data_IF_494695298162
#
_entry.id   IF_494695298162
#
_cell.length_a   1.000
_cell.length_b   1.000
_cell.length_c   1.000
_cell.angle_alpha   90.00
_cell.angle_beta   90.00
_cell.angle_gamma   90.00
#
_symmetry.space_group_name_H-M   'P 1'
#
loop_
_entity.id
_entity.type
_entity.pdbx_description
1 polymer ?
#
# COMPACT_ATOMS: atom_id res chain seq x y z
N UNK A 1 1.39 16.90 -25.62
CA UNK A 1 1.68 15.56 -25.54
C UNK A 1 0.45 14.85 -24.74
N UNK A 2 0.17 13.74 -24.95
CA UNK A 2 -1.14 12.81 -24.47
C UNK A 2 -0.25 12.04 -23.63
N UNK A 3 -0.36 11.97 -22.05
CA UNK A 3 0.60 11.47 -20.98
C UNK A 3 -0.07 9.74 -21.41
N UNK A 4 0.07 8.92 -21.90
CA UNK A 4 -0.93 7.34 -22.17
C UNK A 4 -0.12 6.73 -21.31
N UNK A 5 1.19 6.44 -21.03
CA UNK A 5 2.07 5.34 -20.87
C UNK A 5 2.91 5.76 -19.69
N UNK A 6 3.33 5.46 -18.77
CA UNK A 6 4.57 5.75 -18.10
C UNK A 6 5.88 5.32 -18.85
N UNK A 7 6.31 6.80 -18.52
CA UNK A 7 8.35 6.27 -19.33
C UNK A 7 8.80 5.16 -18.96
N UNK A 8 9.38 4.23 -20.01
CA UNK A 8 10.46 3.82 -19.93
C UNK A 8 11.52 3.97 -19.64
N UNK A 9 12.01 3.55 -17.96
CA UNK A 9 13.15 4.10 -17.78
C UNK A 9 13.77 2.69 -16.68
N UNK A 10 14.98 2.26 -17.49
CA UNK A 10 16.00 1.45 -17.01
C UNK A 10 16.24 1.21 -15.50
N UNK A 11 16.11 0.01 -14.97
CA UNK A 11 16.29 0.15 -13.62
C UNK A 11 18.22 -0.09 -13.42
N UNK A 12 18.43 0.57 -12.30
CA UNK A 12 20.05 0.59 -11.82
C UNK A 12 20.30 -0.49 -10.83
N UNK A 13 19.26 -0.56 -9.44
CA UNK A 13 19.82 -1.12 -8.81
C UNK A 13 18.99 -2.87 -8.64
N UNK A 14 17.88 -2.58 -9.01
CA UNK A 14 16.49 -3.95 -9.05
C UNK A 14 17.41 -5.01 -8.49
N UNK A 15 18.13 -5.16 -10.01
CA UNK A 15 18.76 -6.53 -10.25
C UNK A 15 19.23 -6.89 -9.05
N UNK A 16 20.75 -6.30 -8.77
CA UNK A 16 21.13 -6.58 -7.65
C UNK A 16 20.50 -6.56 -6.52
N UNK A 17 19.50 -6.27 -5.65
CA UNK A 17 18.61 -5.91 -4.96
C UNK A 17 17.79 -7.25 -4.71
N UNK A 18 16.97 -7.59 -5.64
CA UNK A 18 16.41 -8.81 -5.78
C UNK A 18 17.19 -10.41 -5.75
N UNK A 19 18.73 -10.17 -6.07
CA UNK A 19 19.10 -11.29 -5.54
C UNK A 19 19.50 -11.60 -4.07
N UNK A 20 19.28 -10.49 -3.94
CA UNK A 20 19.89 -10.87 -2.22
C UNK A 20 18.73 -10.63 -1.15
N UNK A 21 17.03 -10.93 -1.87
CA UNK A 21 15.84 -11.21 -1.16
C UNK A 21 15.94 -12.84 -1.11
N UNK A 22 15.53 -12.87 0.21
CA UNK A 22 14.89 -14.66 1.08
C UNK A 22 14.50 -15.33 -0.45
N UNK A 23 14.13 -16.59 -0.31
CA UNK A 23 13.35 -17.56 -0.86
C UNK A 23 12.24 -17.83 0.12
N UNK A 24 10.95 -17.24 -0.28
CA UNK A 24 9.52 -17.48 0.28
C UNK A 24 8.58 -19.01 0.09
N UNK A 25 9.60 -20.04 -0.24
CA UNK A 25 8.36 -21.14 -0.11
C UNK A 25 7.55 -21.37 0.95
N UNK A 26 6.52 -21.71 0.72
CA UNK A 26 5.98 -22.50 1.82
C UNK A 26 5.12 -20.92 2.41
N UNK A 27 5.57 -19.85 2.17
CA UNK A 27 4.64 -18.73 2.44
C UNK A 27 3.96 -17.96 1.78
N UNK A 28 2.79 -17.46 2.02
CA UNK A 28 1.64 -17.14 1.69
C UNK A 28 1.74 -15.63 1.87
N UNK A 29 1.74 -15.01 0.26
CA UNK A 29 2.08 -13.00 0.24
C UNK A 29 0.87 -12.75 -0.16
N UNK A 30 -0.25 -11.80 0.58
CA UNK A 30 -1.25 -11.51 -0.60
C UNK A 30 -0.91 -9.84 -0.22
N UNK A 31 -1.26 -9.18 -2.02
CA UNK A 31 -0.72 -7.46 -2.06
C UNK A 31 -2.15 -7.41 -2.92
N UNK A 32 -2.68 -5.80 -2.21
CA UNK A 32 -3.69 -5.28 -2.73
C UNK A 32 -2.78 -4.21 -4.33
N UNK A 33 -3.91 -4.60 -5.80
CA UNK A 33 -3.46 -3.18 -6.59
C UNK A 33 -2.47 -4.14 -7.43
N UNK A 34 -2.26 -5.54 -7.75
CA UNK A 34 -0.79 -6.16 -8.35
C UNK A 34 -1.34 -5.50 -9.84
N UNK A 35 -2.01 -5.30 -10.39
CA UNK A 35 -1.76 -5.19 -11.55
C UNK A 35 -1.12 -4.37 -12.70
N UNK A 36 -0.40 -3.19 -11.82
CA UNK A 36 0.75 -2.76 -12.64
C UNK A 36 1.65 -1.66 -11.23
N UNK A 37 2.48 -1.24 -12.10
CA UNK A 37 3.56 -0.18 -11.60
C UNK A 37 4.44 -1.11 -10.18
N UNK A 38 4.36 -0.72 -8.77
CA UNK A 38 4.98 -1.55 -7.75
C UNK A 38 4.04 -2.46 -6.84
N UNK A 39 2.90 -2.53 -7.55
CA UNK A 39 2.55 -3.97 -6.99
C UNK A 39 2.18 -4.91 -7.62
N UNK A 40 2.48 -4.93 -9.41
CA UNK A 40 2.73 -5.80 -10.21
C UNK A 40 4.34 -6.46 -10.13
N UNK A 41 5.28 -5.41 -9.49
CA UNK A 41 6.68 -5.94 -9.74
C UNK A 41 6.92 -6.58 -8.18
N UNK A 42 5.97 -6.06 -7.06
CA UNK A 42 6.36 -6.35 -5.55
C UNK A 42 6.18 -8.16 -5.67
N UNK A 43 4.37 -8.34 -6.75
CA UNK A 43 3.81 -9.62 -7.09
C UNK A 43 4.56 -10.42 -7.53
N UNK A 44 5.41 -10.03 -8.79
CA UNK A 44 6.01 -10.59 -9.62
C UNK A 44 7.29 -11.51 -9.08
N UNK A 45 8.06 -10.27 -8.20
CA UNK A 45 9.38 -11.27 -7.13
C UNK A 45 9.08 -12.04 -6.24
N UNK A 46 7.78 -11.57 -5.71
CA UNK A 46 6.99 -12.51 -4.67
C UNK A 46 6.82 -14.25 -5.20
N UNK A 47 6.33 -13.97 -6.26
CA UNK A 47 5.88 -15.60 -6.64
C UNK A 47 7.51 -15.83 -7.66
N UNK A 48 8.74 -15.17 -8.06
CA UNK A 48 9.82 -15.54 -8.54
C UNK A 48 10.53 -16.27 -6.97
N UNK A 49 10.15 -15.70 -6.23
CA UNK A 49 11.17 -15.89 -4.88
C UNK A 49 10.10 -17.34 -4.44
N UNK A 50 9.43 -18.15 -4.94
CA UNK A 50 8.55 -19.48 -4.41
C UNK A 50 7.16 -18.93 -3.31
N UNK A 51 6.90 -17.84 -3.34
CA UNK A 51 5.72 -17.45 -2.46
C UNK A 51 4.66 -17.78 -3.05
N UNK A 52 3.41 -18.99 -2.15
CA UNK A 52 1.85 -18.60 -2.74
C UNK A 52 1.65 -16.95 -2.71
N UNK A 53 1.52 -16.52 -4.26
CA UNK A 53 0.74 -15.34 -4.23
C UNK A 53 -0.66 -15.15 -3.99
N UNK A 54 -1.34 -14.32 -3.59
CA UNK A 54 -2.70 -14.12 -3.50
C UNK A 54 -2.68 -12.55 -3.69
N UNK A 55 -3.31 -12.48 -5.80
CA UNK A 55 -3.33 -10.57 -5.95
C UNK A 55 -5.02 -10.38 -5.45
N UNK A 56 -4.94 -9.82 -5.19
CA UNK A 56 -6.20 -8.98 -4.54
C UNK A 56 -6.31 -7.45 -5.32
N UNK A 57 -7.05 -7.91 -6.32
CA UNK A 57 -7.50 -6.82 -7.45
C UNK A 57 -9.17 -6.80 -7.44
N UNK A 58 -9.27 -5.71 -8.12
CA UNK A 58 -10.43 -5.86 -9.03
C UNK A 58 -10.65 -6.80 -10.21
N UNK A 59 -12.03 -7.27 -10.34
CA UNK A 59 -12.52 -7.69 -11.37
C UNK A 59 -12.11 -6.99 -12.80
N UNK A 60 -11.16 -7.60 -13.25
CA UNK A 60 -11.29 -6.96 -14.54
C UNK A 60 -9.84 -7.51 -15.21
N UNK A 61 -10.46 -7.17 -16.58
CA UNK A 61 -9.18 -7.42 -17.78
C UNK A 61 -7.55 -7.84 -17.33
N UNK A 62 -7.45 -6.14 -16.78
CA UNK A 62 -6.18 -5.90 -16.65
C UNK A 62 -5.82 -6.70 -15.42
N UNK A 63 -6.47 -7.43 -14.47
CA UNK A 63 -6.59 -8.58 -13.15
C UNK A 63 -5.67 -9.48 -14.07
N UNK A 64 -6.56 -10.42 -14.90
CA UNK A 64 -6.40 -11.53 -15.57
C UNK A 64 -5.18 -11.34 -16.47
N UNK A 65 -4.89 -10.66 -17.17
CA UNK A 65 -3.65 -10.05 -17.79
C UNK A 65 -2.48 -10.16 -16.65
N UNK A 66 -2.59 -9.46 -15.76
CA UNK A 66 -1.27 -9.54 -14.66
C UNK A 66 -1.03 -10.56 -14.15
N UNK A 67 -2.20 -11.54 -13.68
CA UNK A 67 -2.33 -12.85 -13.08
C UNK A 67 -1.82 -13.68 -14.59
N UNK A 68 -1.75 -13.87 -15.69
CA UNK A 68 -0.94 -14.37 -16.88
C UNK A 68 0.47 -14.23 -16.76
N UNK A 69 0.87 -12.77 -16.77
CA UNK A 69 2.10 -12.53 -17.24
C UNK A 69 2.96 -13.02 -15.89
N UNK A 70 2.11 -13.06 -14.63
CA UNK A 70 2.99 -13.44 -13.24
C UNK A 70 3.38 -14.78 -14.14
N UNK A 71 2.50 -15.50 -13.94
CA UNK A 71 2.78 -16.96 -14.48
C UNK A 71 3.56 -17.91 -15.24
N UNK A 72 3.86 -16.68 -16.37
CA UNK A 72 4.50 -16.49 -17.42
C UNK A 72 5.92 -16.43 -17.06
N UNK A 73 6.13 -15.46 -16.67
CA UNK A 73 7.43 -15.43 -15.89
C UNK A 73 8.08 -15.97 -14.60
N UNK A 74 6.92 -16.41 -13.97
CA UNK A 74 7.72 -17.34 -12.63
C UNK A 74 6.69 -18.98 -12.71
N UNK A 75 7.03 -19.88 -13.64
CA UNK A 75 6.75 -20.60 -13.91
C UNK A 75 6.68 -21.82 -12.73
N UNK A 76 5.79 -22.36 -12.25
CA UNK A 76 5.72 -23.02 -11.02
C UNK A 76 5.75 -22.45 -9.85
N UNK A 77 5.11 -21.26 -9.96
CA UNK A 77 4.73 -20.52 -8.82
C UNK A 77 3.32 -20.36 -8.58
N UNK A 78 2.49 -20.63 -7.32
CA UNK A 78 1.34 -20.88 -7.29
C UNK A 78 0.43 -19.22 -6.80
N UNK A 79 -0.38 -18.72 -8.12
CA UNK A 79 -0.80 -17.47 -7.95
C UNK A 79 -2.29 -17.36 -8.18
N UNK A 80 -2.81 -17.03 -7.46
CA UNK A 80 -4.64 -16.80 -7.58
C UNK A 80 -4.61 -15.16 -7.16
N UNK A 81 -5.86 -14.74 -7.71
CA UNK A 81 -6.46 -13.72 -7.69
C UNK A 81 -8.11 -13.54 -7.10
N UNK A 82 -8.07 -12.96 -5.67
CA UNK A 82 -9.07 -13.08 -5.05
C UNK A 82 -9.75 -11.69 -5.35
N UNK A 83 -11.42 -11.80 -5.51
CA UNK A 83 -11.90 -10.29 -6.01
C UNK A 83 -11.66 -9.15 -4.81
N UNK A 84 -11.50 -7.99 -4.67
CA UNK A 84 -11.20 -6.92 -3.51
C UNK A 84 -11.46 -5.55 -3.98
N UNK A 85 -12.22 -5.10 -4.45
CA UNK A 85 -12.42 -3.62 -4.34
C UNK A 85 -12.77 -3.08 -3.05
N UNK A 86 -11.61 -1.83 -3.15
CA UNK A 86 -11.23 -1.59 -1.85
C UNK A 86 -12.03 -0.05 -1.29
N UNK A 87 -13.13 0.42 -2.51
CA UNK A 87 -14.06 1.16 -2.52
C UNK A 87 -15.29 0.76 -2.14
N UNK A 88 -15.62 -0.34 -1.73
CA UNK A 88 -16.68 -1.22 -1.07
C UNK A 88 -16.05 -2.26 -0.14
N UNK A 89 -16.61 -1.81 1.05
CA UNK A 89 -16.58 -2.28 2.67
C UNK A 89 -16.87 -4.15 2.53
N UNK A 90 -17.87 -3.56 1.50
CA UNK A 90 -18.80 -5.37 1.50
C UNK A 90 -17.74 -6.29 0.60
N UNK A 91 -17.36 -5.68 -0.65
CA UNK A 91 -15.75 -6.12 -1.63
C UNK A 91 -14.87 -6.52 -0.52
N UNK A 92 -14.72 -5.71 0.22
CA UNK A 92 -13.24 -5.98 1.35
C UNK A 92 -13.59 -7.29 2.24
N UNK A 93 -14.79 -7.55 2.52
CA UNK A 93 -15.18 -8.47 3.23
C UNK A 93 -15.25 -10.25 2.51
N UNK A 94 -15.85 -9.79 1.47
CA UNK A 94 -15.77 -11.01 0.86
C UNK A 94 -14.95 -11.64 0.30
N UNK A 95 -13.51 -10.55 0.29
CA UNK A 95 -12.22 -10.94 -0.06
C UNK A 95 -11.51 -11.69 1.24
N UNK A 96 -11.76 -11.11 2.07
CA UNK A 96 -11.28 -11.74 3.57
C UNK A 96 -11.91 -12.93 3.94
N UNK A 97 -13.16 -13.21 4.00
CA UNK A 97 -13.78 -14.42 3.76
C UNK A 97 -13.26 -15.61 2.66
N UNK A 98 -12.99 -15.07 1.52
CA UNK A 98 -11.67 -16.37 0.47
C UNK A 98 -10.85 -16.00 1.12
N UNK A 99 -10.01 -15.35 1.98
CA UNK A 99 -8.65 -15.44 2.51
C UNK A 99 -8.34 -16.60 3.77
N UNK A 100 -9.94 -16.32 4.71
CA UNK A 100 -10.29 -16.99 6.04
C UNK A 100 -9.90 -18.37 5.42
N UNK A 101 -11.32 -18.75 4.79
CA UNK A 101 -11.62 -20.19 4.09
C UNK A 101 -10.50 -20.94 3.22
N UNK A 102 -9.43 -20.30 2.50
CA UNK A 102 -7.87 -20.88 1.95
C UNK A 102 -6.91 -21.14 2.69
N UNK A 103 -6.85 -19.97 3.55
CA UNK A 103 -5.33 -19.93 4.86
C UNK A 103 -5.67 -19.89 5.84
N UNK A 104 -6.60 -20.76 6.46
CA UNK A 104 -7.15 -20.61 8.15
C UNK A 104 -5.82 -21.97 8.72
N UNK A 105 -5.40 -22.82 7.87
CA UNK A 105 -4.37 -23.22 8.36
C UNK A 105 -3.36 -22.82 8.34
N UNK A 106 -2.68 -22.41 7.10
CA UNK A 106 -1.77 -22.25 6.90
C UNK A 106 -1.07 -20.27 7.90
N UNK A 107 -2.34 -19.76 7.74
CA UNK A 107 -1.91 -18.38 7.78
C UNK A 107 -1.48 -17.47 6.91
N UNK A 108 -1.04 -16.60 7.05
CA UNK A 108 -0.99 -15.33 5.76
C UNK A 108 0.77 -14.53 6.37
N UNK A 109 1.50 -14.83 5.98
CA UNK A 109 2.99 -14.12 6.37
C UNK A 109 2.86 -12.83 5.86
N UNK A 110 1.97 -12.58 5.00
CA UNK A 110 2.64 -10.95 4.12
C UNK A 110 0.94 -10.28 3.80
N UNK A 111 0.44 -9.63 4.45
CA UNK A 111 -0.80 -8.85 3.91
C UNK A 111 -0.32 -7.18 3.15
N UNK A 112 0.02 -7.15 2.09
CA UNK A 112 0.74 -5.67 1.34
C UNK A 112 -0.16 -4.72 1.20
N UNK A 113 -0.69 -3.80 1.84
CA UNK A 113 -1.36 -3.14 1.67
C UNK A 113 -1.38 -1.81 0.71
N UNK A 114 -0.46 -2.14 -0.73
CA UNK A 114 -0.08 -1.35 -1.95
C UNK A 114 -1.04 -0.43 -2.57
N UNK A 115 -2.07 -1.16 -3.04
CA UNK A 115 -3.47 -0.40 -3.90
C UNK A 115 -3.22 1.13 -3.26
N UNK A 116 -3.78 2.01 -4.07
CA UNK A 116 -4.07 3.31 -4.09
C UNK A 116 -4.46 4.33 -5.55
N UNK A 117 -5.14 5.02 -5.07
CA UNK A 117 -5.79 6.04 -5.82
C UNK A 117 -5.14 7.68 -5.55
N UNK A 118 -4.59 8.50 -6.65
CA UNK A 118 -3.95 9.64 -6.20
C UNK A 118 -4.76 11.03 -7.25
N UNK A 119 -5.09 11.94 -6.53
CA UNK A 119 -5.44 13.32 -6.68
C UNK A 119 -6.88 13.17 -7.58
N UNK A 120 -8.01 12.17 -7.19
CA UNK A 120 -9.21 12.13 -7.23
C UNK A 120 -10.21 13.14 -7.44
N UNK A 121 -11.29 12.92 -7.94
CA UNK A 121 -12.26 13.96 -7.66
C UNK A 121 -12.76 13.86 -6.47
N UNK A 122 -13.38 14.74 -5.67
CA UNK A 122 -14.19 14.51 -4.66
C UNK A 122 -15.71 14.05 -4.90
N UNK A 123 -15.59 12.91 -4.65
CA UNK A 123 -16.84 11.72 -5.12
C UNK A 123 -16.74 10.61 -3.51
N UNK A 124 -18.29 10.64 -3.35
CA UNK A 124 -18.39 9.34 -2.40
C UNK A 124 -18.56 8.09 -2.80
N UNK A 125 -18.06 7.17 -2.16
CA UNK A 125 -18.27 5.83 -2.30
C UNK A 125 -19.81 5.24 -2.07
N UNK A 126 -19.57 4.35 -2.39
CA UNK A 126 -21.05 3.73 -1.45
C UNK A 126 -21.57 3.88 -0.57
N UNK A 127 -19.93 3.55 0.37
CA UNK A 127 -20.28 3.59 1.91
C UNK A 127 -19.97 5.24 2.43
N UNK A 128 -19.88 6.00 1.77
CA UNK A 128 -20.06 7.39 2.18
C UNK A 128 -19.00 8.12 2.55
N UNK A 129 -17.67 7.79 2.43
CA UNK A 129 -16.40 8.22 2.24
C UNK A 129 -15.68 8.77 1.16
N UNK A 130 -15.06 9.70 1.19
CA UNK A 130 -13.88 10.01 -0.39
C UNK A 130 -13.45 8.99 -0.63
N UNK A 131 -13.53 8.94 -1.64
CA UNK A 131 -12.77 7.73 -2.57
C UNK A 131 -11.43 7.79 -2.43
N UNK A 132 -10.71 8.35 -2.23
CA UNK A 132 -8.98 8.24 -1.51
C UNK A 132 -8.97 8.08 -0.52
N UNK A 133 -9.75 8.47 0.52
CA UNK A 133 -9.72 8.20 1.57
C UNK A 133 -10.11 6.56 2.10
N UNK A 134 -11.05 5.88 2.06
CA UNK A 134 -11.55 4.73 1.46
C UNK A 134 -10.60 3.44 1.07
N UNK A 135 -10.19 3.75 -0.10
CA UNK A 135 -9.05 3.14 -1.08
C UNK A 135 -8.24 3.07 -0.60
N UNK A 136 -7.36 4.07 0.25
CA UNK A 136 -6.00 4.34 0.27
C UNK A 136 -5.96 3.58 2.61
N UNK A 137 -6.97 3.97 2.82
CA UNK A 137 -6.81 3.72 3.88
C UNK A 137 -7.51 2.89 5.00
N UNK A 138 -9.24 3.60 4.78
CA UNK A 138 -9.80 2.79 5.54
C UNK A 138 -10.14 1.11 4.74
N UNK A 139 -10.30 1.01 3.83
CA UNK A 139 -10.51 -0.55 3.50
C UNK A 139 -9.43 -1.47 4.14
N UNK A 140 -8.25 -0.73 3.77
CA UNK A 140 -6.78 -1.39 4.38
C UNK A 140 -6.79 -1.95 5.87
N UNK A 141 -7.80 -0.69 6.26
CA UNK A 141 -8.00 -1.46 7.84
C UNK A 141 -8.73 -2.13 8.44
N UNK A 142 -9.82 -2.08 7.66
CA UNK A 142 -10.84 -3.63 7.78
C UNK A 142 -10.30 -4.49 7.21
N UNK A 143 -9.87 -4.80 5.77
CA UNK A 143 -8.97 -5.86 5.23
C UNK A 143 -7.81 -6.70 6.43
N UNK A 144 -6.83 -5.55 6.99
CA UNK A 144 -5.98 -6.29 7.81
C UNK A 144 -6.37 -6.31 9.16
N UNK A 145 -7.40 -5.69 9.93
CA UNK A 145 -8.38 -6.15 11.11
C UNK A 145 -8.90 -7.64 10.60
N UNK A 146 -9.52 -7.74 9.97
CA UNK A 146 -10.94 -8.99 9.62
C UNK A 146 -9.37 -10.25 9.38
N UNK A 147 -8.44 -10.22 8.71
CA UNK A 147 -7.21 -10.92 8.15
C UNK A 147 -6.30 -10.98 9.22
N UNK A 148 -6.61 -10.03 10.27
CA UNK A 148 -5.43 -10.56 11.34
C UNK A 148 -5.05 -11.95 11.96
N UNK A 149 -6.33 -12.51 12.33
CA UNK A 149 -5.87 -14.08 12.86
C UNK A 149 -5.22 -15.17 11.77
N UNK A 150 -5.38 -14.68 10.48
CA UNK A 150 -4.57 -15.44 9.53
C UNK A 150 -2.90 -14.78 9.83
N UNK A 151 -2.66 -13.60 9.75
CA UNK A 151 -1.33 -12.83 10.31
C UNK A 151 -0.65 -13.69 11.62
N UNK A 152 -1.58 -13.40 12.99
CA UNK A 152 -1.26 -14.15 14.00
C UNK A 152 -0.76 -15.82 13.73
N UNK A 153 -1.79 -16.73 13.16
CA UNK A 153 -1.53 -17.71 12.69
C UNK A 153 -0.61 -18.22 11.92
N UNK A 154 0.26 -17.04 11.04
CA UNK A 154 1.47 -17.38 10.45
C UNK A 154 2.54 -17.17 11.34
N UNK A 155 2.70 -16.22 12.13
CA UNK A 155 3.51 -15.28 13.06
C UNK A 155 3.91 -16.53 14.16
N UNK A 156 2.73 -17.12 14.55
CA UNK A 156 2.89 -18.44 15.07
C UNK A 156 3.66 -19.73 14.58
N UNK A 157 3.25 -19.78 13.46
CA UNK A 157 4.24 -21.47 12.83
C UNK A 157 5.51 -20.91 12.50
N UNK A 158 5.82 -19.75 11.99
CA UNK A 158 7.30 -19.54 11.31
C UNK A 158 7.60 -18.33 12.17
N UNK A 159 7.09 -17.54 13.26
CA UNK A 159 8.17 -16.87 13.50
C UNK A 159 8.08 -15.04 13.54
N UNK A 160 7.08 -15.04 12.35
CA UNK A 160 6.76 -13.26 12.30
C UNK A 160 6.04 -13.80 11.00
N UNK A 161 4.97 -12.58 10.97
CA UNK A 161 3.99 -12.06 10.03
C UNK A 161 4.29 -10.50 9.75
N UNK A 162 3.75 -10.16 8.44
CA UNK A 162 3.96 -8.45 8.46
C UNK A 162 2.67 -7.85 7.25
N UNK A 163 2.48 -6.67 8.36
CA UNK A 163 1.55 -5.88 7.49
C UNK A 163 2.75 -4.98 6.88
N UNK A 164 2.26 -4.84 5.78
CA UNK A 164 3.14 -3.32 4.81
C UNK A 164 1.75 -2.59 4.16
N UNK A 165 2.46 -1.34 4.86
CA UNK A 165 1.68 -0.21 4.20
C UNK A 165 2.42 0.72 3.29
N UNK A 166 1.73 1.70 2.65
CA UNK A 166 2.39 1.89 1.54
C UNK A 166 1.89 3.41 1.25
N UNK A 167 2.95 4.12 1.80
CA UNK A 167 2.66 5.50 1.97
C UNK A 167 2.99 6.56 0.42
N UNK A 168 3.81 7.60 0.55
CA UNK A 168 4.03 8.28 -0.43
C UNK A 168 5.15 9.76 0.39
N UNK A 169 6.08 10.38 -0.48
CA UNK A 169 6.45 11.04 -0.45
C UNK A 169 5.38 12.90 -0.10
N UNK A 170 4.12 12.16 -1.13
CA UNK A 170 3.09 12.83 -0.78
C UNK A 170 2.71 13.53 0.86
N UNK A 171 2.99 12.53 1.92
CA UNK A 171 2.58 12.36 3.16
C UNK A 171 3.32 13.91 3.56
N UNK A 172 4.06 14.58 3.13
CA UNK A 172 4.86 15.53 3.80
C UNK A 172 3.72 17.46 2.99
N UNK A 173 3.31 16.92 2.14
CA UNK A 173 2.48 18.17 1.84
C UNK A 173 1.19 18.38 2.64
N UNK A 174 0.91 18.01 3.50
CA UNK A 174 0.11 18.15 4.56
C UNK A 174 0.61 18.35 6.09
N UNK A 175 -0.10 19.29 7.24
CA UNK A 175 1.00 19.74 8.19
C UNK A 175 0.56 19.01 9.34
N UNK A 176 -0.36 18.16 9.15
CA UNK A 176 -1.19 16.87 10.22
C UNK A 176 -1.96 16.52 9.53
N UNK A 177 -2.74 15.22 10.34
CA UNK A 177 -4.06 14.64 10.11
C UNK A 177 -5.01 15.59 10.72
N UNK A 178 -6.05 15.50 10.09
CA UNK A 178 -7.69 16.34 10.11
C UNK A 178 -8.57 15.51 9.76
N UNK A 179 -9.39 15.26 11.08
CA UNK A 179 -10.30 14.32 11.21
C UNK A 179 -11.39 14.23 10.19
N UNK A 180 -11.57 15.37 9.76
CA UNK A 180 -12.61 15.68 8.68
C UNK A 180 -12.85 14.95 7.33
N UNK A 181 -11.49 14.26 7.11
CA UNK A 181 -11.74 13.71 5.95
C UNK A 181 -11.30 12.08 6.60
N UNK A 182 -11.43 11.53 7.80
CA UNK A 182 -11.65 10.24 8.18
C UNK A 182 -13.38 9.77 8.22
N UNK A 183 -14.29 10.69 8.09
CA UNK A 183 -15.58 10.47 8.36
C UNK A 183 -16.47 10.26 7.04
N UNK A 184 -17.66 10.00 6.85
CA UNK A 184 -18.70 9.87 6.01
C UNK A 184 -19.13 11.12 4.97
N UNK A 185 -17.69 11.88 4.89
CA UNK A 185 -18.09 12.91 3.87
C UNK A 185 -18.15 13.14 2.72
N UNK A 186 -17.86 12.11 1.98
CA UNK A 186 -17.43 12.06 0.32
C UNK A 186 -18.01 13.11 -0.28
N UNK A 187 -17.51 13.94 -1.26
CA UNK A 187 -18.55 15.07 -1.70
C UNK A 187 -18.18 16.29 -1.34
N UNK A 188 -18.18 16.44 0.06
CA UNK A 188 -18.03 17.70 0.57
C UNK A 188 -16.35 17.93 1.13
N UNK A 189 -15.37 17.74 0.68
CA UNK A 189 -14.01 17.78 1.35
C UNK A 189 -13.35 18.34 0.40
N UNK A 190 -13.64 19.67 0.10
CA UNK A 190 -12.87 20.95 -0.62
C UNK A 190 -13.06 20.60 -2.39
N UNK A 191 -13.57 20.04 -2.60
CA UNK A 191 -13.76 19.94 -4.42
C UNK A 191 -12.75 19.44 -5.07
N UNK A 192 -12.60 19.87 -6.23
CA UNK A 192 -11.76 19.57 -7.83
C UNK A 192 -10.86 20.02 -7.80
N UNK A 193 -10.53 21.14 -6.96
CA UNK A 193 -8.57 21.90 -7.60
C UNK A 193 -7.36 20.52 -7.66
N UNK A 194 -7.04 20.66 -8.80
CA UNK A 194 -6.24 20.06 -9.14
C UNK A 194 -4.14 20.24 -9.12
N UNK A 195 -4.60 21.26 -8.81
CA UNK A 195 -2.87 21.87 -8.62
C UNK A 195 -2.11 21.36 -7.56
N UNK A 196 -1.00 20.60 -7.87
CA UNK A 196 -0.37 19.82 -6.86
C UNK A 196 0.56 21.24 -5.79
N UNK A 197 1.11 21.63 -6.39
CA UNK A 197 2.06 22.79 -6.44
C UNK A 197 1.50 23.75 -6.00
N UNK A 198 0.16 23.98 -5.47
CA UNK A 198 -0.43 25.19 -5.00
C UNK A 198 -1.02 24.61 -3.67
N UNK A 199 -1.11 23.27 -3.44
CA UNK A 199 -1.91 22.63 -2.57
C UNK A 199 -3.51 22.35 -2.66
N UNK A 200 -3.78 22.19 -3.87
CA UNK A 200 -5.15 21.96 -4.61
C UNK A 200 -6.06 21.07 -4.03
N UNK A 201 -7.35 20.82 -3.80
CA UNK A 201 -8.33 19.85 -2.62
C UNK A 201 -7.95 18.66 -3.18
N UNK A 202 -7.61 17.99 -4.26
CA UNK A 202 -7.57 16.45 -4.76
C UNK A 202 -6.16 16.13 -4.59
N UNK A 203 -4.66 16.89 -3.98
CA UNK A 203 -3.48 16.83 -3.65
C UNK A 203 -3.95 16.73 -1.85
N UNK A 204 -4.33 17.74 -1.42
CA UNK A 204 -4.78 17.46 -0.02
C UNK A 204 -5.23 16.07 0.92
N UNK A 205 -6.61 16.11 -0.04
CA UNK A 205 -6.91 14.51 0.49
C UNK A 205 -6.28 13.55 0.24
N UNK A 206 -5.24 13.81 -0.83
CA UNK A 206 -4.43 12.26 -1.33
C UNK A 206 -3.02 12.20 -0.48
N UNK A 207 -2.76 13.86 0.43
CA UNK A 207 -1.96 13.65 1.51
C UNK A 207 -2.25 13.16 2.43
N UNK A 208 -3.76 13.20 2.93
CA UNK A 208 -4.21 13.10 4.12
C UNK A 208 -3.94 11.43 4.26
N UNK A 209 -4.37 10.82 3.56
CA UNK A 209 -3.99 8.80 3.10
C UNK A 209 -2.82 9.05 2.62
N UNK A 210 -2.34 9.26 2.52
CA UNK A 210 -0.41 8.82 2.83
C UNK A 210 -0.18 9.22 3.90
N UNK A 211 -0.36 10.05 5.01
CA UNK A 211 0.13 10.37 6.40
C UNK A 211 -0.67 9.87 6.99
N UNK A 212 -1.92 8.99 6.81
CA UNK A 212 -2.45 8.20 7.31
C UNK A 212 -2.27 6.50 7.59
N UNK A 213 -1.17 6.60 6.45
CA UNK A 213 -0.76 4.97 6.41
C UNK A 213 0.48 5.06 7.13
N UNK A 214 1.10 6.34 6.89
CA UNK A 214 2.56 6.36 8.38
C UNK A 214 2.04 6.02 9.47
N UNK A 215 1.23 7.21 10.07
CA UNK A 215 0.80 7.11 11.29
C UNK A 215 0.25 6.30 11.67
N UNK A 216 -0.81 5.38 10.75
CA UNK A 216 -1.58 3.96 11.01
C UNK A 216 -0.53 2.94 11.58
N UNK A 217 0.50 2.89 10.29
CA UNK A 217 1.72 2.06 11.10
C UNK A 217 2.18 2.33 12.58
N UNK A 218 2.62 3.49 13.03
CA UNK A 218 3.04 3.42 14.61
C UNK A 218 1.88 3.41 15.47
N UNK A 219 0.65 3.51 15.40
CA UNK A 219 -0.41 3.10 15.71
C UNK A 219 -0.48 1.64 16.01
N UNK A 220 0.09 0.95 15.08
CA UNK A 220 -0.86 -0.39 14.82
C UNK A 220 0.65 -1.22 15.71
N UNK A 221 1.83 -0.67 15.48
CA UNK A 221 3.47 -0.78 15.71
C UNK A 221 3.35 -0.64 17.23
N UNK A 222 2.49 0.03 17.67
CA UNK A 222 2.88 0.18 19.19
C UNK A 222 1.76 -0.52 19.90
N UNK A 223 0.20 -0.79 19.32
CA UNK A 223 -0.92 -1.88 19.59
C UNK A 223 0.07 -3.31 19.67
N UNK A 224 0.30 -3.92 18.50
CA UNK A 224 0.81 -5.19 18.46
C UNK A 224 2.24 -5.50 19.50
N UNK A 225 2.88 -4.16 20.09
CA UNK A 225 4.03 -4.57 20.68
C UNK A 225 3.38 -4.57 22.44
N UNK A 226 2.36 -3.84 22.48
CA UNK A 226 2.10 -4.25 23.78
C UNK A 226 1.13 -5.28 24.02
N UNK A 227 0.80 -5.92 23.21
CA UNK A 227 -0.04 -7.48 23.22
C UNK A 227 0.87 -8.29 22.83
N UNK A 228 1.80 -8.39 22.73
CA UNK A 228 3.04 -9.30 22.55
C UNK A 228 3.20 -9.63 21.22
N UNK A 229 2.44 -9.31 20.16
CA UNK A 229 2.58 -9.63 18.96
C UNK A 229 3.43 -10.13 18.19
N UNK A 230 4.11 -11.28 17.77
CA UNK A 230 5.07 -11.55 16.49
C UNK A 230 4.46 -10.92 15.43
N UNK A 231 3.03 -10.15 14.84
CA UNK A 231 3.34 -9.74 14.02
C UNK A 231 3.95 -7.99 13.86
N UNK A 232 4.63 -7.86 12.45
CA UNK A 232 5.24 -6.90 12.62
C UNK A 232 4.61 -5.52 11.68
N UNK A 233 3.93 -4.14 12.09
CA UNK A 233 4.11 -3.32 11.13
C UNK A 233 4.50 -2.57 10.34
N UNK A 234 4.78 -2.44 9.20
CA UNK A 234 5.50 -1.35 8.81
C UNK A 234 5.33 -0.58 7.46
N UNK A 235 6.08 0.32 7.42
CA UNK A 235 5.41 1.44 5.92
C UNK A 235 6.88 1.44 4.88
N UNK A 236 6.10 1.71 3.77
CA UNK A 236 7.00 1.97 2.68
C UNK A 236 6.71 3.17 1.52
N UNK A 237 7.63 4.13 1.63
CA UNK A 237 7.07 4.46 0.41
C UNK A 237 8.17 4.83 -1.40
N UNK A 238 7.76 5.14 -2.00
CA UNK A 238 8.67 4.31 -3.36
C UNK A 238 9.70 5.55 -4.43
N UNK A 239 9.58 6.34 -3.23
CA UNK A 239 10.48 7.55 -3.98
C UNK A 239 9.70 8.05 -5.42
N UNK A 240 10.14 8.89 -6.14
CA UNK A 240 9.67 9.00 -7.51
C UNK A 240 9.84 8.61 -8.55
N UNK A 241 8.57 6.87 -8.93
CA UNK A 241 8.75 6.23 -9.53
C UNK A 241 7.45 6.59 -10.75
N UNK A 242 8.08 5.71 -11.69
CA UNK A 242 7.19 6.10 -13.15
C UNK A 242 6.35 4.88 -13.23
N UNK A 243 4.96 5.19 -12.71
CA UNK A 243 4.49 4.32 -12.70
C UNK A 243 3.27 4.66 -13.11
N UNK A 244 1.70 3.27 -13.44
CA UNK A 244 0.73 3.83 -14.25
C UNK A 244 -0.40 4.50 -13.17
N UNK A 245 -0.12 5.32 -11.62
CA UNK A 245 -0.54 5.59 -11.01
C UNK A 245 -0.48 7.03 -11.43
N UNK A 246 0.48 7.98 -11.82
CA UNK A 246 0.62 9.10 -12.56
C UNK A 246 -0.22 9.18 -13.58
N UNK A 247 -0.27 7.85 -14.71
CA UNK A 247 -0.85 8.16 -16.21
C UNK A 247 -2.07 8.48 -15.60
N UNK A 248 -2.68 7.54 -14.54
CA UNK A 248 -4.33 7.45 -14.62
C UNK A 248 -4.51 8.71 -13.96
N UNK A 249 -3.49 9.40 -12.95
CA UNK A 249 -4.15 10.81 -12.51
C UNK A 249 -3.99 11.77 -13.62
N UNK A 250 -3.17 11.85 -14.23
CA UNK A 250 -3.11 12.88 -15.58
C UNK A 250 -4.56 12.50 -16.57
N UNK A 251 -4.86 11.12 -16.74
CA UNK A 251 -5.96 11.21 -17.50
C UNK A 251 -7.57 11.47 -16.60
N UNK A 252 -7.39 11.47 -15.18
CA UNK A 252 -8.26 11.94 -14.79
C UNK A 252 -8.32 13.37 -14.04
N UNK A 253 -7.58 14.50 -14.81
CA UNK A 253 -7.16 15.81 -14.64
C UNK A 253 -6.96 15.87 -13.21
N UNK A 254 -6.55 15.18 -12.30
CA UNK A 254 -5.73 15.20 -11.14
C UNK A 254 -4.25 15.89 -10.88
N UNK A 255 -3.53 15.74 -11.96
CA UNK A 255 -2.22 15.87 -12.43
C UNK A 255 -1.72 16.89 -13.56
N UNK A 256 -1.32 17.90 -13.56
CA UNK A 256 -0.93 18.78 -14.85
C UNK A 256 0.95 19.17 -14.79
N UNK A 257 1.29 18.67 -13.87
CA UNK A 257 2.99 19.14 -13.97
C UNK A 257 3.56 17.67 -14.22
N UNK A 258 3.51 17.37 -15.56
CA UNK A 258 4.27 15.55 -15.89
C UNK A 258 5.58 16.31 -15.82
N UNK A 259 5.62 17.26 -16.12
CA UNK A 259 7.40 17.28 -16.06
C UNK A 259 8.11 16.98 -15.28
N UNK A 260 8.08 16.58 -14.07
CA UNK A 260 9.04 16.22 -12.35
C UNK A 260 8.72 14.74 -13.11
N UNK A 261 7.62 13.96 -14.17
CA UNK A 261 8.20 12.21 -14.29
C UNK A 261 9.93 12.26 -15.13
N UNK A 262 10.44 13.11 -15.86
CA UNK A 262 11.22 13.18 -16.58
C UNK A 262 12.30 12.48 -15.42
N UNK A 263 12.34 12.74 -14.45
CA UNK A 263 13.28 12.58 -13.04
C UNK A 263 12.94 11.36 -12.42
N UNK A 264 11.77 10.63 -12.83
CA UNK A 264 11.53 9.34 -12.59
C UNK A 264 12.46 8.21 -12.25
N UNK A 265 12.93 7.65 -11.66
CA UNK A 265 13.27 6.26 -11.68
C UNK A 265 12.49 5.17 -12.24
N UNK A 266 13.28 3.96 -12.40
CA UNK A 266 11.95 2.70 -12.86
C UNK A 266 10.72 2.70 -11.40
N UNK A 267 10.01 1.78 -12.10
CA UNK A 267 9.08 0.84 -11.27
C UNK A 267 9.65 -0.07 -10.32
N UNK A 268 10.39 -0.63 -10.99
CA UNK A 268 11.38 -1.89 -10.24
C UNK A 268 12.08 -1.33 -8.96
N UNK A 269 12.82 0.20 -9.42
CA UNK A 269 13.62 0.88 -8.15
C UNK A 269 13.14 1.20 -7.55
N UNK A 270 11.90 1.73 -8.09
CA UNK A 270 10.70 2.67 -6.72
C UNK A 270 9.94 1.03 -6.18
N UNK A 271 9.87 -0.22 -6.44
CA UNK A 271 9.34 -1.24 -5.50
C UNK A 271 10.19 -1.61 -4.26
N UNK A 272 11.68 -1.32 -4.82
CA UNK A 272 12.47 -1.88 -3.70
C UNK A 272 12.37 -1.68 -1.85
N UNK A 273 11.77 -0.40 -1.60
CA UNK A 273 11.12 0.03 -0.33
C UNK A 273 10.25 -1.32 -0.24
N UNK A 274 9.42 -1.02 -0.98
CA UNK A 274 8.30 -2.16 -0.80
C UNK A 274 8.36 -3.85 -0.10
N UNK A 275 9.50 -4.58 -1.26
CA UNK A 275 9.19 -5.63 -1.48
C UNK A 275 10.53 -5.68 0.05
N UNK A 276 11.47 -4.68 0.51
CA UNK A 276 12.01 -4.28 1.94
C UNK A 276 11.37 -4.78 3.28
N UNK A 277 9.96 -3.73 2.98
CA UNK A 277 9.28 -3.87 4.25
C UNK A 277 8.45 -5.31 3.96
N UNK A 278 7.91 -5.81 2.78
CA UNK A 278 7.30 -7.24 2.45
C UNK A 278 8.57 -8.57 3.01
N UNK A 279 9.67 -8.47 2.50
CA UNK A 279 10.16 -9.93 2.76
C UNK A 279 11.64 -9.75 2.94
N UNK A 280 12.12 -8.29 3.05
CA UNK A 280 13.39 -8.04 3.10
C UNK A 280 13.79 -8.23 4.39
N UNK A 281 15.17 -8.94 4.79
CA UNK A 281 15.46 -9.40 5.63
C UNK A 281 15.82 -8.63 7.52
N UNK A 282 15.87 -8.27 8.20
CA UNK A 282 16.37 -7.58 9.56
C UNK A 282 15.38 -6.48 9.65
N UNK A 283 14.29 -6.09 8.80
CA UNK A 283 13.66 -4.91 8.91
C UNK A 283 12.48 -5.35 10.59
N UNK A 284 12.33 -3.91 11.16
CA UNK A 284 11.95 -4.07 12.59
C UNK A 284 10.52 -3.69 12.06
N UNK A 285 9.74 -3.60 13.01
CA UNK A 285 8.04 -3.28 13.37
C UNK A 285 8.41 -2.10 13.64
N UNK A 286 7.43 -1.19 13.14
CA UNK A 286 7.57 0.16 12.91
C UNK A 286 8.56 1.09 12.27
N UNK A 287 9.44 0.29 11.31
CA UNK A 287 10.19 0.66 10.40
C UNK A 287 9.49 1.26 9.19
N UNK A 288 10.26 2.55 8.24
CA UNK A 288 9.69 3.18 7.73
C UNK A 288 10.73 2.90 6.80
N UNK A 289 10.72 2.52 5.45
CA UNK A 289 11.57 2.39 4.64
C UNK A 289 11.55 3.18 2.99
N UNK A 290 12.15 4.01 2.60
CA UNK A 290 12.04 4.63 1.31
C UNK A 290 13.46 4.42 0.63
N UNK A 291 13.94 4.99 -0.58
CA UNK A 291 15.05 5.22 -1.37
C UNK A 291 16.10 6.16 -0.49
N UNK A 292 17.30 5.78 -0.61
CA UNK A 292 18.47 6.53 -0.25
C UNK A 292 19.05 7.77 -0.57
N UNK A 293 18.74 8.22 -1.85
CA UNK A 293 19.25 9.04 -2.07
C UNK A 293 18.56 10.45 -2.02
N UNK A 294 19.36 11.60 -2.92
CA UNK A 294 18.42 13.15 -1.87
C UNK A 294 17.11 13.28 -2.04
N UNK A 295 16.22 13.23 -1.03
CA UNK A 295 14.75 13.55 -0.94
C UNK A 295 14.34 12.66 -0.69
N UNK A 296 15.00 11.44 -0.82
CA UNK A 296 14.07 9.86 -0.62
C UNK A 296 13.53 9.46 -1.61
N UNK A 297 13.66 10.63 -3.03
CA UNK A 297 13.27 10.15 -4.18
C UNK A 297 13.83 9.18 -5.34
N UNK A 298 15.22 8.00 -4.47
CA UNK A 298 16.04 7.01 -5.62
C UNK A 298 17.26 6.82 -4.63
N UNK A 299 17.32 5.67 -5.40
CA UNK A 299 18.35 4.47 -4.99
C UNK A 299 17.94 3.69 -3.89
N UNK A 300 18.51 2.56 -3.53
CA UNK A 300 18.35 1.43 -2.53
C UNK A 300 17.88 1.92 -1.37
N UNK A 301 16.94 0.89 -1.19
CA UNK A 301 16.24 0.80 0.03
C UNK A 301 16.78 1.22 1.27
N UNK A 302 16.54 2.60 2.34
CA UNK A 302 16.74 2.60 3.86
C UNK A 302 15.78 2.64 5.29
N UNK A 303 15.70 2.43 5.84
CA UNK A 303 15.15 2.59 7.07
C UNK A 303 15.33 4.56 6.83
N UNK A 304 14.44 4.95 7.00
CA UNK A 304 13.93 6.65 7.30
C UNK A 304 13.66 6.74 8.88
N UNK A 305 14.30 7.90 9.24
CA UNK A 305 13.19 8.92 10.45
C UNK A 305 11.84 9.18 10.22
N UNK A 306 11.05 8.93 11.35
CA UNK A 306 9.79 9.78 11.02
C UNK A 306 9.42 11.11 11.18
N UNK A 307 9.03 11.68 10.65
CA UNK A 307 8.52 12.92 11.15
C UNK A 307 8.04 13.40 12.58
N UNK A 308 7.96 14.36 13.80
CA UNK A 308 6.88 14.29 14.43
C UNK A 308 5.93 14.33 14.12
N UNK A 309 4.70 14.70 13.02
CA UNK A 309 3.65 14.25 12.47
C UNK A 309 2.99 13.27 12.22
N UNK A 310 4.08 12.20 12.04
CA UNK A 310 4.13 10.59 11.79
C UNK A 310 3.96 10.02 13.07
N UNK A 311 4.75 10.64 14.34
CA UNK A 311 4.58 9.67 15.40
C UNK A 311 4.16 10.66 16.21
N UNK A 312 2.88 11.11 16.36
CA UNK A 312 2.10 12.40 17.09
C UNK A 312 0.62 11.13 17.59
N UNK A 313 1.07 11.01 19.00
CA UNK A 313 0.12 10.49 19.79
C UNK A 313 -0.92 10.55 19.53
N UNK A 314 -1.71 11.93 19.27
CA UNK A 314 -2.92 12.68 19.15
C UNK A 314 -3.78 12.16 17.90
N UNK A 315 -2.43 12.11 16.54
CA UNK A 315 -2.85 12.08 15.24
C UNK A 315 -3.44 10.52 15.54
N UNK A 316 -2.37 9.26 16.26
CA UNK A 316 -2.63 8.17 16.27
C UNK A 316 -3.72 7.64 16.78
N UNK A 317 -4.33 8.45 17.78
CA UNK A 317 -5.93 7.98 18.75
C UNK A 317 -6.98 8.36 17.53
N UNK A 318 -6.39 9.33 17.26
CA UNK A 318 -7.70 10.50 16.18
C UNK A 318 -7.71 9.24 15.11
N UNK A 319 -7.14 8.97 14.42
CA UNK A 319 -6.82 7.85 13.20
C UNK A 319 -7.54 6.74 13.63
N UNK A 320 -7.26 6.24 14.39
CA UNK A 320 -7.38 4.83 15.09
C UNK A 320 -8.88 4.66 15.44
N UNK A 321 -9.72 5.68 15.93
CA UNK A 321 -10.83 5.96 16.45
C UNK A 321 -11.59 6.27 15.64
N UNK A 322 -10.94 6.87 14.63
CA UNK A 322 -11.97 7.41 13.24
C UNK A 322 -12.19 6.11 12.37
N UNK A 323 -10.81 5.45 12.21
CA UNK A 323 -10.65 3.77 11.57
C UNK A 323 -12.04 2.72 11.75
N UNK A 324 -11.99 2.74 13.52
CA UNK A 324 -12.97 2.01 14.19
C UNK A 324 -14.15 2.50 14.03
N UNK A 325 -14.85 3.71 13.85
CA UNK A 325 -15.77 4.14 13.64
C UNK A 325 -16.48 4.05 12.44
N UNK A 326 -15.53 3.59 11.03
CA UNK A 326 -16.01 3.55 10.34
C UNK A 326 -15.78 1.88 9.76
N UNK A 327 -15.46 1.17 10.60
CA UNK A 327 -15.04 -0.18 9.93
C UNK A 327 -14.96 -1.32 11.43
N UNK A 328 -15.60 -1.09 12.29
CA UNK A 328 -15.73 -1.28 13.43
C UNK A 328 -14.77 -1.78 14.19
N UNK A 329 -14.76 -1.74 15.84
CA UNK A 329 -13.89 -1.93 16.54
C UNK A 329 -13.33 -3.08 16.51
N UNK A 330 -12.03 -2.69 16.77
CA UNK A 330 -10.29 -3.81 16.53
C UNK A 330 -9.75 -4.13 18.06
N UNK A 331 -10.28 -4.94 18.82
CA UNK A 331 -9.41 -5.55 20.35
C UNK A 331 -8.20 -5.97 19.47
N UNK A 332 -6.67 -5.22 19.74
CA UNK A 332 -5.68 -6.15 19.86
C UNK A 332 -5.07 -6.17 21.07
#
# INVERSE_FOLDING_TARGET
MVYSEPRKVESKWFTKFESGLPDLTGKVVAITGCTTGTGFVCALTCARKGAHLVMLNRNSSRSSDAERRIKDAAPGATVETIECDLMSFASTRAAVASLTQKFSVNGLDVLCCNAGVMALEDVATTDGFDVQIQTNHLSHFLLTKETFPLLEKAASLRGEARIVNHSSGARHMTRGLEKKYFGPNGGHLGGNSSSMLCGGARWVRYSQTKLANSVWTQALHARLAAGGSKVKAVCAAPGLAATNLQVTTHQNGGMKETWIMRFAQSAEDGTMPLLQCCIGSGVASGAFIEPSGTGNMWGPPTEVRLTKKENDPASMEMLWAASEIACGEWKL
#
